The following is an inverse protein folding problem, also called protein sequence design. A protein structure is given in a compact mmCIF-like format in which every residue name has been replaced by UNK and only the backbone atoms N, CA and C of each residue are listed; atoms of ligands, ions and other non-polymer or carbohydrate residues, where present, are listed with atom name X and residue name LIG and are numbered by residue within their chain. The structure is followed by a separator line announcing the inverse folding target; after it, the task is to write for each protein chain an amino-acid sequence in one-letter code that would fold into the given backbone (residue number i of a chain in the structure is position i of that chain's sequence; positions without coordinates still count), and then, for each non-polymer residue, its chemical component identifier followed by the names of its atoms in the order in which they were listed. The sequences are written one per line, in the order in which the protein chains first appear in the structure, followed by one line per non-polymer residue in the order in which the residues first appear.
data_IF_407315136425
#
_entry.id   IF_407315136425
#
_cell.length_a   1.000
_cell.length_b   1.000
_cell.length_c   1.000
_cell.angle_alpha   90.00
_cell.angle_beta   90.00
_cell.angle_gamma   90.00
#
_symmetry.space_group_name_H-M   'P 1'
#
loop_
_entity.id
_entity.type
_entity.pdbx_description
1 polymer ?
#
# COMPACT_ATOMS: atom_id res chain seq x y z
N UNK A 1 -13.41 -4.49 -25.06
CA UNK A 1 -11.99 -4.98 -24.10
C UNK A 1 -12.86 -5.62 -22.84
N UNK A 2 -13.36 -6.53 -22.23
CA UNK A 2 -13.58 -6.02 -20.29
C UNK A 2 -12.30 -5.52 -19.93
N UNK A 3 -12.18 -4.51 -19.08
CA UNK A 3 -10.70 -4.28 -18.47
C UNK A 3 -10.97 -5.89 -17.34
N UNK A 4 -9.74 -6.35 -17.35
CA UNK A 4 -9.13 -7.21 -16.27
C UNK A 4 -8.94 -6.70 -14.93
N UNK A 5 -9.89 -6.33 -13.98
CA UNK A 5 -9.92 -5.99 -12.74
C UNK A 5 -9.04 -6.52 -11.98
N UNK A 6 -7.90 -6.44 -11.49
CA UNK A 6 -7.18 -7.12 -10.20
C UNK A 6 -7.94 -6.73 -8.78
N UNK A 7 -7.78 -7.36 -8.03
CA UNK A 7 -8.70 -7.52 -6.56
C UNK A 7 -7.33 -7.62 -5.75
N UNK A 8 -7.32 -6.90 -4.45
CA UNK A 8 -6.39 -6.51 -3.37
C UNK A 8 -6.19 -7.98 -2.92
N UNK A 9 -5.19 -8.50 -2.65
CA UNK A 9 -4.93 -9.59 -2.09
C UNK A 9 -4.96 -9.64 -0.43
N UNK A 10 -5.16 -11.11 0.09
CA UNK A 10 -4.98 -11.00 1.76
C UNK A 10 -3.77 -10.84 2.02
N UNK A 11 -2.77 -10.81 1.27
CA UNK A 11 -1.15 -10.87 1.73
C UNK A 11 -1.02 -9.33 1.70
N UNK A 12 -1.37 -8.50 0.98
CA UNK A 12 -1.79 -6.62 0.50
C UNK A 12 -2.63 -6.60 2.18
N UNK A 13 -3.38 -7.29 2.44
CA UNK A 13 -4.11 -6.69 3.16
C UNK A 13 -3.92 -6.57 4.83
N UNK A 14 -3.03 -7.82 4.76
CA UNK A 14 -2.09 -8.04 6.15
C UNK A 14 -0.59 -7.33 5.96
N UNK A 15 -0.17 -6.99 5.29
CA UNK A 15 1.02 -5.97 4.64
C UNK A 15 0.54 -4.76 5.43
N UNK A 16 -0.50 -4.17 4.64
CA UNK A 16 -0.95 -2.69 4.83
C UNK A 16 -0.88 -2.43 6.37
N UNK A 17 -1.39 -3.59 6.96
CA UNK A 17 -2.07 -3.26 8.54
C UNK A 17 -0.97 -3.40 9.47
N UNK A 18 -0.11 -3.84 8.87
CA UNK A 18 1.42 -4.05 9.75
C UNK A 18 2.41 -2.41 9.70
N UNK A 19 2.14 -1.96 7.89
CA UNK A 19 2.47 -0.90 7.62
C UNK A 19 2.20 0.32 8.22
N UNK A 20 0.66 0.44 8.20
CA UNK A 20 -0.04 1.58 8.76
C UNK A 20 0.25 1.68 10.21
N UNK A 21 0.21 0.64 11.10
CA UNK A 21 1.17 0.49 12.52
C UNK A 21 2.10 0.91 13.06
N UNK A 22 2.94 0.60 11.49
CA UNK A 22 4.47 1.29 11.83
C UNK A 22 4.52 2.57 11.34
N UNK A 23 3.96 3.26 10.72
CA UNK A 23 3.69 4.48 10.48
C UNK A 23 3.19 5.53 11.96
N UNK A 24 2.08 4.76 12.30
CA UNK A 24 1.41 5.32 13.39
C UNK A 24 2.24 5.76 14.63
N UNK A 25 3.01 4.21 14.92
CA UNK A 25 3.79 3.99 16.09
C UNK A 25 5.38 5.08 16.03
N UNK A 26 5.21 5.95 14.60
CA UNK A 26 6.66 6.71 14.64
C UNK A 26 5.98 8.14 14.14
N UNK A 27 4.87 8.09 14.72
CA UNK A 27 3.98 9.42 14.69
C UNK A 27 4.27 10.25 13.06
N UNK A 28 3.78 9.26 12.10
CA UNK A 28 3.87 9.64 10.73
C UNK A 28 2.26 9.50 10.22
N UNK A 29 1.52 10.99 10.03
CA UNK A 29 0.92 11.23 9.38
C UNK A 29 0.22 10.07 8.10
N UNK A 30 -0.32 9.44 7.61
CA UNK A 30 -0.96 8.94 6.54
C UNK A 30 -1.63 9.72 5.31
N UNK A 31 -1.00 10.57 4.68
CA UNK A 31 -1.73 11.20 3.53
C UNK A 31 -2.57 10.77 2.80
N UNK A 32 -1.55 9.60 1.85
CA UNK A 32 -2.54 8.92 0.83
C UNK A 32 -2.18 7.27 1.34
N UNK A 33 -3.89 6.69 0.67
CA UNK A 33 -3.56 5.00 0.45
C UNK A 33 -4.65 4.49 -0.23
N UNK A 34 -4.13 3.95 -1.82
CA UNK A 34 -4.67 3.84 -2.70
C UNK A 34 -4.16 2.00 -3.10
N UNK A 35 -5.02 1.65 -3.54
CA UNK A 35 -5.31 0.52 -4.10
C UNK A 35 -5.23 1.19 -6.15
N UNK A 36 -4.06 0.42 -6.37
CA UNK A 36 -4.62 0.56 -8.24
C UNK A 36 -4.82 -0.76 -8.68
N UNK A 37 -6.19 -0.79 -9.40
CA UNK A 37 -6.56 -2.12 -10.20
C UNK A 37 -6.22 -2.34 -11.08
N UNK A 38 -5.53 -1.52 -11.54
CA UNK A 38 -4.83 -1.88 -13.20
C UNK A 38 -3.33 -2.46 -13.28
N UNK A 39 -2.71 -1.94 -11.91
CA UNK A 39 -1.23 -2.72 -11.57
C UNK A 39 -1.21 -3.90 -10.63
N UNK A 40 -2.34 -3.82 -9.69
CA UNK A 40 -2.01 -4.90 -8.36
C UNK A 40 -1.81 -4.48 -7.40
N UNK A 41 -1.23 -3.29 -7.34
CA UNK A 41 -0.72 -2.90 -6.06
C UNK A 41 -1.17 -1.61 -5.17
N UNK A 42 -0.74 -1.46 -3.70
CA UNK A 42 -1.06 -0.80 -2.64
C UNK A 42 0.24 0.44 -2.87
N UNK A 43 -0.33 1.67 -2.83
CA UNK A 43 0.26 3.02 -2.29
C UNK A 43 0.25 3.73 -1.05
N UNK A 44 1.20 3.84 -0.11
CA UNK A 44 0.85 4.47 1.24
C UNK A 44 1.87 5.92 0.76
N UNK A 45 1.23 7.35 1.05
CA UNK A 45 2.13 8.22 1.23
C UNK A 45 1.93 9.13 2.92
N UNK A 46 2.98 8.74 3.15
CA UNK A 46 3.05 9.28 4.57
C UNK A 46 4.26 10.11 5.52
N UNK A 47 4.07 11.02 6.38
CA UNK A 47 4.91 11.92 6.46
C UNK A 47 5.34 13.34 5.58
N UNK A 48 6.54 13.95 5.58
CA UNK A 48 6.74 14.79 4.74
C UNK A 48 6.84 14.01 2.96
N UNK A 49 7.48 13.00 3.10
CA UNK A 49 7.92 12.45 1.75
C UNK A 49 7.87 11.15 1.76
N UNK A 50 7.63 10.12 2.62
CA UNK A 50 7.61 8.46 2.63
C UNK A 50 6.64 8.12 1.90
N UNK A 51 7.30 7.18 0.76
CA UNK A 51 6.43 6.87 -0.54
C UNK A 51 6.78 5.15 -0.02
N UNK A 52 5.58 4.52 0.10
CA UNK A 52 5.34 2.95 0.15
C UNK A 52 4.74 2.27 -1.09
N UNK A 53 5.36 1.06 -1.61
CA UNK A 53 4.39 0.35 -2.61
C UNK A 53 4.34 -0.94 -1.82
N UNK A 54 3.44 -1.66 -2.01
CA UNK A 54 3.16 -3.05 -2.00
C UNK A 54 2.29 -3.77 -2.77
N UNK A 55 3.52 -4.46 -3.43
CA UNK A 55 2.75 -5.03 -4.60
C UNK A 55 2.04 -6.30 -4.46
N UNK A 56 1.28 -7.55 -4.95
CA UNK A 56 0.18 -8.35 -4.94
C UNK A 56 0.32 -9.44 -4.06
N UNK A 57 1.98 -9.71 -3.89
CA UNK A 57 3.15 -10.88 -2.91
C UNK A 57 2.49 -10.25 -1.58
N UNK A 58 2.86 -8.86 -1.02
CA UNK A 58 2.72 -8.38 0.36
C UNK A 58 4.01 -8.25 0.61
N UNK A 59 4.97 -7.87 -0.36
CA UNK A 59 6.48 -7.56 0.21
C UNK A 59 6.56 -6.07 -0.16
N UNK A 60 6.92 -5.10 0.99
CA UNK A 60 6.56 -4.01 0.66
C UNK A 60 8.04 -3.48 0.63
N UNK A 61 8.15 -2.23 -0.12
CA UNK A 61 9.09 -1.19 -0.62
C UNK A 61 9.23 0.40 -0.54
N UNK A 62 10.30 1.08 -0.26
CA UNK A 62 10.10 2.08 -0.11
C UNK A 62 10.51 3.15 -1.36
N UNK A 63 9.67 3.74 -2.28
CA UNK A 63 9.94 4.38 -3.63
C UNK A 63 10.84 5.54 -3.40
#
# INVERSE_FOLDING_TARGET
MEANIIYPTNKQAQCYLRVCQWLSNSYLDIHLFRFDPQVGSVYILAGDELEIIVPSDGEWYFL
#
